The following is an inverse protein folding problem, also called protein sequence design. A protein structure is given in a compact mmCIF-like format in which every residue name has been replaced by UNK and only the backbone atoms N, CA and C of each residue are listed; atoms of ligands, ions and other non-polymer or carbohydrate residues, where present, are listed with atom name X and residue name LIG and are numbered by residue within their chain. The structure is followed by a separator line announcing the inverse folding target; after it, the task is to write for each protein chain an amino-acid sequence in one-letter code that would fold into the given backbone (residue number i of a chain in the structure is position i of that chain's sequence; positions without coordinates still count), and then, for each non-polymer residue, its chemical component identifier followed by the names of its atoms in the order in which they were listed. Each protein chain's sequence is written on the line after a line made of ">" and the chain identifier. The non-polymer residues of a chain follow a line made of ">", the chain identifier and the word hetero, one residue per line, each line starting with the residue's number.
data_IF_389611414540
#
_entry.id   IF_389611414540
#
_cell.length_a   1.000
_cell.length_b   1.000
_cell.length_c   1.000
_cell.angle_alpha   90.00
_cell.angle_beta   90.00
_cell.angle_gamma   90.00
#
_symmetry.space_group_name_H-M   'P 1'
#
loop_
_entity.id
_entity.type
_entity.pdbx_description
1 polymer ?
#
# COMPACT_ATOMS: atom_id res chain seq x y z
N UNK A 1 -6.32 -25.49 53.26
CA UNK A 1 -5.70 -25.89 51.69
C UNK A 1 -5.02 -24.83 51.35
N UNK A 2 -3.86 -25.58 49.88
CA UNK A 2 -2.26 -25.17 50.12
C UNK A 2 -2.51 -23.47 49.17
N UNK A 3 -1.29 -22.90 49.74
CA UNK A 3 -0.91 -21.49 49.43
C UNK A 3 -0.14 -22.16 48.13
N UNK A 4 -0.10 -20.93 46.90
CA UNK A 4 0.86 -21.36 45.72
C UNK A 4 1.19 -19.73 45.33
N UNK A 5 2.71 -20.42 46.03
CA UNK A 5 4.40 -19.32 45.63
C UNK A 5 4.20 -19.23 43.96
N UNK A 6 4.31 -17.89 43.62
CA UNK A 6 5.25 -17.60 42.60
C UNK A 6 6.51 -18.40 42.06
N UNK A 7 7.00 -18.79 40.84
CA UNK A 7 7.70 -19.07 40.96
C UNK A 7 9.20 -17.77 40.62
N UNK A 8 10.49 -18.80 40.95
CA UNK A 8 11.58 -17.51 40.96
C UNK A 8 12.08 -17.01 39.97
N UNK A 9 12.03 -15.72 39.88
CA UNK A 9 13.13 -15.02 38.66
C UNK A 9 13.92 -16.08 38.31
N UNK A 10 14.43 -15.92 36.85
CA UNK A 10 15.51 -16.34 36.57
C UNK A 10 16.37 -15.06 36.25
N UNK A 11 17.22 -15.06 36.91
CA UNK A 11 18.55 -14.41 36.43
C UNK A 11 19.11 -14.16 35.27
N UNK A 12 18.59 -14.17 34.18
CA UNK A 12 19.44 -13.71 32.89
C UNK A 12 20.66 -12.97 33.00
N UNK A 13 21.92 -14.09 32.88
CA UNK A 13 22.97 -13.73 32.94
C UNK A 13 23.54 -13.38 31.38
N UNK A 14 23.91 -11.47 31.35
CA UNK A 14 24.07 -11.33 30.41
C UNK A 14 25.60 -11.92 29.57
N UNK A 15 25.50 -12.41 28.55
CA UNK A 15 26.79 -13.33 27.73
C UNK A 15 26.70 -11.90 26.72
N UNK A 16 27.74 -11.18 26.67
CA UNK A 16 28.29 -10.13 25.72
C UNK A 16 28.01 -11.34 24.34
N UNK A 17 27.29 -10.67 23.16
CA UNK A 17 27.46 -10.85 21.88
C UNK A 17 28.95 -10.69 21.16
N UNK A 18 29.62 -11.35 20.41
CA UNK A 18 30.64 -11.38 19.79
C UNK A 18 30.65 -11.21 17.91
N UNK A 19 31.18 -10.35 17.76
CA UNK A 19 31.27 -10.24 15.91
C UNK A 19 30.88 -11.19 14.82
N UNK A 20 30.22 -11.36 13.64
CA UNK A 20 30.05 -11.50 12.51
C UNK A 20 31.44 -13.09 12.08
N UNK A 21 30.93 -14.18 12.24
CA UNK A 21 32.15 -14.61 11.63
C UNK A 21 30.99 -16.01 10.62
N UNK A 22 31.60 -16.26 9.58
CA UNK A 22 30.83 -17.44 8.89
C UNK A 22 30.90 -18.72 9.02
N UNK A 23 29.55 -19.74 9.40
CA UNK A 23 29.93 -21.24 9.93
C UNK A 23 29.22 -22.21 8.63
N UNK A 24 29.56 -23.21 8.17
CA UNK A 24 28.73 -24.07 7.20
C UNK A 24 27.82 -24.94 7.13
N UNK A 25 26.93 -25.11 5.63
CA UNK A 25 25.85 -25.47 5.64
C UNK A 25 25.69 -27.29 6.42
N UNK A 26 24.80 -27.40 7.06
CA UNK A 26 24.55 -28.21 7.85
C UNK A 26 23.33 -29.34 6.87
N UNK A 27 23.66 -30.16 6.68
CA UNK A 27 23.04 -31.25 6.27
C UNK A 27 21.18 -32.01 6.27
N UNK A 28 20.96 -32.06 5.07
CA UNK A 28 18.71 -32.18 4.90
C UNK A 28 18.45 -33.51 6.31
N UNK A 29 17.96 -32.89 6.39
CA UNK A 29 16.62 -33.85 7.90
C UNK A 29 15.30 -34.52 6.84
N UNK A 30 14.89 -35.55 7.01
CA UNK A 30 13.78 -36.26 6.45
C UNK A 30 12.60 -35.75 6.21
N UNK A 31 11.81 -35.97 5.49
CA UNK A 31 9.95 -35.22 5.39
C UNK A 31 9.18 -35.63 6.10
N UNK A 32 8.13 -34.74 7.28
CA UNK A 32 7.22 -35.14 7.53
C UNK A 32 6.23 -35.21 6.67
N UNK A 33 5.06 -36.50 6.90
CA UNK A 33 3.77 -36.66 6.39
C UNK A 33 2.60 -35.62 7.04
N UNK A 34 1.96 -35.62 6.37
CA UNK A 34 0.96 -33.88 6.27
C UNK A 34 -0.95 -35.14 6.34
N UNK A 35 -1.28 -34.98 7.27
CA UNK A 35 -2.76 -35.94 7.32
C UNK A 35 -3.91 -34.80 6.50
N UNK A 36 -4.55 -35.73 5.33
CA UNK A 36 -5.64 -35.22 4.39
C UNK A 36 -6.67 -34.37 4.83
N UNK A 37 -7.30 -33.44 4.70
CA UNK A 37 -8.50 -32.58 5.42
C UNK A 37 -8.68 -30.80 5.13
N UNK A 38 -8.25 -30.91 3.59
CA UNK A 38 -8.18 -29.33 3.20
C UNK A 38 -10.26 -28.80 3.13
N UNK A 39 -10.59 -27.94 3.88
CA UNK A 39 -11.52 -27.56 3.80
C UNK A 39 -11.38 -26.30 2.92
N UNK A 40 -12.27 -26.20 1.77
CA UNK A 40 -12.34 -25.48 0.44
C UNK A 40 -13.14 -24.39 0.82
N UNK A 41 -12.16 -22.74 1.24
CA UNK A 41 -13.39 -21.59 1.10
C UNK A 41 -13.43 -21.20 -0.10
N UNK A 42 -15.14 -21.00 -0.66
CA UNK A 42 -15.51 -20.67 -1.72
C UNK A 42 -15.04 -19.68 -1.92
N UNK A 43 -14.40 -19.45 -3.40
CA UNK A 43 -14.06 -17.59 -3.91
C UNK A 43 -15.17 -16.95 -3.98
N UNK A 44 -15.98 -16.34 -3.68
CA UNK A 44 -16.60 -14.65 -3.46
C UNK A 44 -16.15 -14.60 -4.58
N UNK A 45 -17.44 -13.80 -5.88
CA UNK A 45 -17.06 -13.64 -7.09
C UNK A 45 -17.47 -12.24 -6.83
N UNK A 46 -16.09 -11.41 -7.25
CA UNK A 46 -15.80 -10.27 -6.95
C UNK A 46 -16.46 -9.50 -8.36
N UNK A 47 -17.22 -8.50 -8.13
CA UNK A 47 -18.17 -7.59 -9.49
C UNK A 47 -16.50 -7.31 -9.88
N UNK A 48 -16.44 -7.69 -11.01
CA UNK A 48 -15.44 -7.18 -11.87
C UNK A 48 -15.97 -5.52 -12.18
N UNK A 49 -15.19 -4.99 -11.90
CA UNK A 49 -15.45 -3.47 -12.50
C UNK A 49 -15.21 -2.87 -14.01
N UNK A 50 -16.08 -3.33 -14.85
CA UNK A 50 -16.07 -2.83 -16.43
C UNK A 50 -15.59 -1.54 -16.21
N UNK A 51 -14.73 -1.16 -17.24
CA UNK A 51 -14.29 0.25 -17.86
C UNK A 51 -15.40 0.51 -18.30
N UNK A 52 -15.84 1.69 -18.37
CA UNK A 52 -17.13 2.71 -18.81
C UNK A 52 -16.28 3.40 -19.87
N UNK A 53 -16.92 3.18 -21.46
CA UNK A 53 -16.75 3.87 -22.67
C UNK A 53 -17.18 5.34 -22.20
N UNK A 54 -16.25 6.24 -22.46
CA UNK A 54 -16.41 7.67 -22.62
C UNK A 54 -16.82 8.31 -23.58
N UNK A 55 -17.11 9.62 -23.82
CA UNK A 55 -17.11 9.75 -25.14
C UNK A 55 -16.32 9.83 -25.74
N UNK A 56 -16.63 8.92 -27.29
CA UNK A 56 -15.59 8.92 -28.06
C UNK A 56 -14.93 7.32 -28.21
N UNK A 57 -15.54 6.42 -27.38
CA UNK A 57 -15.26 5.40 -27.67
C UNK A 57 -14.23 4.58 -26.63
N UNK A 58 -13.25 5.43 -25.98
CA UNK A 58 -12.62 4.99 -24.92
C UNK A 58 -12.39 4.65 -23.88
N UNK A 59 -11.64 4.04 -23.60
CA UNK A 59 -11.78 3.47 -22.00
C UNK A 59 -11.82 4.52 -21.13
N UNK A 60 -12.36 5.00 -19.96
CA UNK A 60 -12.25 5.82 -18.98
C UNK A 60 -12.23 5.11 -17.58
N UNK A 61 -12.20 5.91 -16.99
CA UNK A 61 -12.17 5.22 -15.55
C UNK A 61 -12.72 7.15 -14.87
N UNK A 62 -13.11 6.91 -13.53
CA UNK A 62 -14.29 8.17 -13.44
C UNK A 62 -13.93 8.66 -11.53
N UNK A 63 -12.54 9.22 -11.57
CA UNK A 63 -12.22 9.22 -10.18
C UNK A 63 -13.25 10.52 -9.27
N UNK A 64 -13.17 10.27 -8.32
CA UNK A 64 -14.05 10.95 -7.57
C UNK A 64 -14.13 11.56 -5.73
N UNK A 65 -14.55 12.85 -5.12
CA UNK A 65 -13.76 12.67 -4.29
C UNK A 65 -12.67 14.07 -4.26
N UNK A 66 -12.38 15.17 -3.46
CA UNK A 66 -11.35 16.16 -3.72
C UNK A 66 -10.30 15.75 -3.21
N UNK A 67 -10.13 14.65 -2.19
CA UNK A 67 -8.84 13.60 -2.09
C UNK A 67 -8.21 13.02 -3.08
N UNK A 68 -8.60 12.64 -4.22
CA UNK A 68 -8.47 11.90 -5.17
C UNK A 68 -8.22 12.70 -6.17
N UNK A 69 -9.08 13.58 -6.67
CA UNK A 69 -9.32 14.82 -7.79
C UNK A 69 -8.24 15.54 -7.68
N UNK A 70 -8.08 16.22 -6.59
CA UNK A 70 -6.56 17.33 -6.19
C UNK A 70 -5.38 16.62 -6.56
N UNK A 71 -5.35 15.65 -6.08
CA UNK A 71 -4.07 14.94 -6.38
C UNK A 71 -3.46 14.08 -7.78
N UNK A 72 -4.55 13.59 -8.00
CA UNK A 72 -4.42 13.82 -9.73
C UNK A 72 -4.37 14.89 -10.73
N UNK A 73 -4.77 16.02 -10.09
CA UNK A 73 -4.61 16.94 -11.02
C UNK A 73 -3.46 17.80 -11.53
N UNK A 74 -2.95 17.78 -9.28
CA UNK A 74 -1.58 18.13 -9.50
C UNK A 74 -0.41 17.64 -9.60
N UNK A 75 -0.60 16.25 -10.18
CA UNK A 75 0.39 15.53 -10.46
C UNK A 75 -0.09 15.20 -11.88
N UNK A 76 -0.28 16.31 -13.11
CA UNK A 76 -0.68 16.04 -14.49
C UNK A 76 0.77 15.25 -14.64
N UNK A 77 0.40 14.52 -15.89
CA UNK A 77 0.83 13.21 -16.76
C UNK A 77 1.22 11.53 -16.22
N UNK A 78 0.96 11.41 -15.06
CA UNK A 78 0.75 10.23 -14.19
C UNK A 78 -0.55 9.61 -15.05
N UNK A 79 -1.31 10.49 -15.32
CA UNK A 79 -3.01 9.88 -16.01
C UNK A 79 -2.96 10.60 -17.16
N UNK A 80 -3.30 10.21 -18.26
CA UNK A 80 -4.00 10.92 -19.00
C UNK A 80 -5.37 11.41 -19.08
N UNK A 81 -5.58 12.74 -18.69
CA UNK A 81 -6.53 13.31 -18.22
C UNK A 81 -8.19 13.48 -19.33
N UNK A 82 -8.88 13.43 -18.80
CA UNK A 82 -10.09 13.75 -20.38
C UNK A 82 -10.88 14.85 -19.81
N UNK A 83 -11.72 14.87 -19.01
CA UNK A 83 -12.25 16.22 -18.55
C UNK A 83 -12.40 15.99 -16.77
N UNK A 84 -12.89 17.33 -16.21
CA UNK A 84 -13.18 17.77 -14.92
C UNK A 84 -14.62 17.93 -14.97
N UNK A 85 -15.24 17.43 -14.28
CA UNK A 85 -16.98 17.27 -13.91
C UNK A 85 -16.98 17.80 -12.70
N UNK A 86 -17.59 19.44 -12.95
CA UNK A 86 -18.03 20.32 -11.51
C UNK A 86 -19.53 20.59 -12.03
N UNK A 87 -20.30 20.26 -10.45
CA UNK A 87 -21.49 21.12 -9.95
C UNK A 87 -21.37 22.13 -10.49
N UNK A 88 -22.85 22.25 -10.75
CA UNK A 88 -23.11 23.51 -11.69
C UNK A 88 -23.70 24.31 -10.49
N UNK A 89 -24.21 23.76 -9.38
CA UNK A 89 -25.00 24.40 -7.85
C UNK A 89 -23.59 24.71 -7.53
N UNK A 90 -23.38 25.58 -7.34
CA UNK A 90 -22.41 26.27 -6.31
C UNK A 90 -22.73 27.15 -5.01
N UNK A 91 -23.30 27.26 -4.79
CA UNK A 91 -25.02 27.91 -3.70
C UNK A 91 -24.57 26.94 -2.19
N UNK A 92 -24.22 26.20 -2.58
CA UNK A 92 -24.50 25.23 -1.12
C UNK A 92 -23.02 24.61 -0.86
N UNK A 93 -22.69 25.64 0.46
CA UNK A 93 -21.88 25.56 1.09
C UNK A 93 -21.44 23.72 1.87
N UNK A 94 -20.33 23.30 1.25
CA UNK A 94 -19.83 22.12 2.00
C UNK A 94 -18.38 22.13 1.86
N UNK A 95 -18.25 22.84 3.61
CA UNK A 95 -16.60 22.89 3.80
C UNK A 95 -16.30 21.45 3.86
N UNK A 96 -15.63 20.53 2.71
CA UNK A 96 -14.82 19.52 3.23
C UNK A 96 -13.08 19.96 3.31
N UNK A 97 -13.18 20.36 4.77
CA UNK A 97 -11.64 20.24 4.82
C UNK A 97 -10.56 19.75 4.69
N UNK A 98 -9.79 19.83 3.45
CA UNK A 98 -8.57 18.97 3.45
C UNK A 98 -7.62 19.43 4.40
N UNK A 99 -7.12 19.00 5.09
CA UNK A 99 -5.74 19.04 6.04
C UNK A 99 -4.48 18.64 5.51
N UNK A 100 -3.74 20.05 4.86
CA UNK A 100 -2.64 20.42 6.09
C UNK A 100 -1.95 21.18 5.53
N UNK A 101 -1.47 22.93 5.65
CA UNK A 101 -1.71 23.77 6.51
C UNK A 101 -0.59 25.05 5.63
N UNK A 102 -1.25 25.99 5.81
CA UNK A 102 -0.37 27.27 6.96
C UNK A 102 -0.88 28.54 6.85
N UNK A 103 -1.38 28.89 5.81
CA UNK A 103 -1.45 30.52 6.04
C UNK A 103 -3.12 30.81 5.92
N UNK A 104 -3.32 31.66 6.78
CA UNK A 104 -4.53 32.79 6.66
C UNK A 104 -5.78 33.03 5.72
N UNK A 105 -4.80 32.80 3.94
CA UNK A 105 -5.64 33.80 2.68
C UNK A 105 -6.59 32.19 1.99
N UNK A 106 -6.50 31.02 1.75
CA UNK A 106 -6.80 29.49 1.44
C UNK A 106 -7.51 28.83 1.73
N UNK A 107 -8.86 29.23 2.31
CA UNK A 107 -9.76 28.47 2.27
C UNK A 107 -10.98 28.68 1.20
N UNK A 108 -10.21 28.47 0.00
CA UNK A 108 -11.35 28.19 -1.18
C UNK A 108 -11.98 27.19 -1.18
N UNK A 109 -13.11 26.88 -2.01
CA UNK A 109 -13.84 25.57 -1.86
C UNK A 109 -13.26 24.46 -2.84
N UNK A 110 -12.97 23.26 -2.36
CA UNK A 110 -12.50 22.48 -2.98
C UNK A 110 -12.74 22.02 -4.35
N UNK A 111 -13.81 22.61 -4.85
CA UNK A 111 -14.47 22.89 -5.86
C UNK A 111 -13.21 24.14 -7.16
N UNK A 112 -13.21 25.26 -6.35
CA UNK A 112 -12.16 26.62 -6.89
C UNK A 112 -11.28 26.22 -7.37
N UNK A 113 -10.55 25.23 -6.08
CA UNK A 113 -9.32 24.73 -6.07
C UNK A 113 -9.12 23.80 -7.08
N UNK A 114 -10.32 22.94 -7.48
CA UNK A 114 -9.60 21.77 -8.58
C UNK A 114 -10.17 22.43 -10.21
N UNK A 115 -10.79 23.55 -10.40
CA UNK A 115 -10.60 24.78 -10.82
C UNK A 115 -9.91 25.15 -11.52
N UNK A 116 -9.09 26.04 -10.47
CA UNK A 116 -7.78 26.59 -10.82
C UNK A 116 -6.53 25.78 -11.26
N UNK A 117 -6.60 24.73 -10.80
CA UNK A 117 -5.54 23.32 -11.27
C UNK A 117 -6.13 23.03 -12.65
N UNK A 118 -7.33 22.72 -12.88
CA UNK A 118 -7.59 22.30 -14.19
C UNK A 118 -7.49 23.39 -15.70
N UNK A 119 -7.64 24.84 -14.96
CA UNK A 119 -7.74 25.74 -16.06
C UNK A 119 -6.43 25.70 -16.02
N UNK A 120 -5.19 26.16 -14.91
CA UNK A 120 -3.80 26.03 -15.19
C UNK A 120 -3.36 24.80 -16.23
N UNK A 121 -3.99 24.15 -16.11
CA UNK A 121 -3.17 22.97 -17.05
C UNK A 121 -4.05 22.42 -18.39
N UNK A 122 -4.72 23.37 -18.95
CA UNK A 122 -5.64 23.50 -19.88
C UNK A 122 -6.73 22.45 -19.64
N UNK A 123 -7.02 21.42 -19.18
CA UNK A 123 -7.76 20.22 -19.28
C UNK A 123 -9.70 21.09 -19.13
N UNK A 124 -10.43 20.29 -19.92
CA UNK A 124 -11.79 20.88 -19.84
C UNK A 124 -12.51 20.42 -18.53
N UNK A 125 -13.05 21.49 -18.46
CA UNK A 125 -14.37 22.04 -17.11
C UNK A 125 -15.73 21.81 -18.06
N UNK A 126 -16.33 20.93 -17.39
CA UNK A 126 -17.88 20.69 -17.88
C UNK A 126 -18.92 21.03 -16.37
N UNK A 127 -19.34 22.09 -16.89
CA UNK A 127 -20.71 21.55 -15.35
C UNK A 127 -21.60 20.61 -15.83
N UNK A 128 -21.94 20.03 -14.68
CA UNK A 128 -22.90 18.82 -14.61
C UNK A 128 -23.90 19.16 -13.20
N UNK A 129 -25.12 18.34 -13.48
CA UNK A 129 -26.33 18.57 -12.18
C UNK A 129 -25.96 17.09 -11.34
N UNK A 130 -26.32 17.14 -10.24
CA UNK A 130 -25.79 15.90 -9.33
C UNK A 130 -26.42 15.12 -9.48
N UNK A 131 -27.32 14.56 -10.24
CA UNK A 131 -27.75 13.58 -11.18
C UNK A 131 -26.68 12.64 -12.00
N UNK A 132 -26.53 13.59 -12.51
CA UNK A 132 -25.27 13.45 -13.73
C UNK A 132 -24.48 12.98 -12.94
N UNK A 133 -23.30 13.68 -11.94
CA UNK A 133 -22.39 13.27 -11.25
C UNK A 133 -22.64 12.02 -10.21
N UNK A 134 -23.74 11.38 -9.82
CA UNK A 134 -23.77 10.56 -9.30
C UNK A 134 -23.60 9.84 -10.11
N UNK A 135 -24.47 9.59 -11.57
CA UNK A 135 -24.31 8.34 -12.48
C UNK A 135 -23.22 7.82 -13.39
N UNK A 136 -22.49 9.20 -13.14
CA UNK A 136 -20.41 9.03 -13.78
C UNK A 136 -20.09 8.37 -12.28
N UNK A 137 -20.48 8.69 -10.90
CA UNK A 137 -19.48 7.72 -10.44
C UNK A 137 -20.41 6.31 -9.67
N UNK A 138 -21.21 5.97 -10.67
CA UNK A 138 -21.99 4.37 -10.38
C UNK A 138 -22.66 4.45 -9.30
N UNK A 139 -23.33 5.44 -8.55
CA UNK A 139 -24.21 5.81 -7.43
C UNK A 139 -23.15 5.45 -6.01
N UNK A 140 -22.00 4.90 -6.42
CA UNK A 140 -20.82 5.09 -5.38
C UNK A 140 -21.03 6.25 -3.95
N UNK A 141 -21.45 6.42 -2.90
CA UNK A 141 -21.12 7.13 -2.21
C UNK A 141 -20.09 7.94 -1.95
N UNK A 142 -19.80 9.27 -3.21
CA UNK A 142 -18.90 10.18 -2.51
C UNK A 142 -19.68 10.26 -0.95
N UNK A 143 -18.51 9.25 0.08
CA UNK A 143 -18.76 9.49 1.40
C UNK A 143 -19.92 9.79 2.08
N UNK A 144 -20.38 8.39 2.83
CA UNK A 144 -21.58 7.77 3.79
C UNK A 144 -22.53 7.71 3.23
N UNK A 145 -22.73 6.37 3.32
CA UNK A 145 -23.68 5.05 3.77
C UNK A 145 -25.11 4.57 2.94
N UNK A 146 -25.05 3.66 2.85
CA UNK A 146 -26.96 3.36 2.40
C UNK A 146 -27.73 3.73 2.88
N UNK A 147 -29.03 4.47 2.33
CA UNK A 147 -30.42 4.07 3.10
C UNK A 147 -30.82 2.87 2.86
N UNK A 148 -30.45 2.16 4.72
CA UNK A 148 -31.58 1.06 5.36
C UNK A 148 -31.72 1.69 6.57
N UNK A 149 -32.71 2.66 6.86
CA UNK A 149 -34.14 2.60 7.32
C UNK A 149 -34.56 4.09 7.28
N UNK A 150 -36.10 3.39 6.54
CA UNK A 150 -37.41 4.48 6.26
C UNK A 150 -37.09 4.60 8.29
N UNK A 151 -37.70 6.23 8.47
CA UNK A 151 -38.66 6.48 9.30
C UNK A 151 -37.46 7.31 10.77
N UNK A 152 -36.34 7.31 10.43
CA UNK A 152 -35.17 8.10 11.46
C UNK A 152 -34.60 9.61 10.65
N UNK A 153 -35.89 10.60 11.08
CA UNK A 153 -34.93 11.90 10.84
C UNK A 153 -33.75 12.39 11.49
N UNK A 154 -32.82 11.39 10.82
CA UNK A 154 -31.48 11.39 10.69
C UNK A 154 -31.18 12.95 10.26
N UNK A 155 -30.22 13.78 10.48
CA UNK A 155 -29.74 14.71 9.67
C UNK A 155 -29.00 14.29 8.49
N UNK A 156 -29.43 14.29 7.09
CA UNK A 156 -28.61 13.78 5.71
C UNK A 156 -27.19 14.21 6.13
N UNK A 157 -26.64 13.19 6.69
CA UNK A 157 -25.26 12.74 6.78
C UNK A 157 -24.55 13.54 5.21
N UNK A 158 -23.73 14.71 5.14
CA UNK A 158 -23.17 15.07 3.85
C UNK A 158 -22.57 14.51 3.00
N UNK A 159 -23.06 14.57 1.66
CA UNK A 159 -22.68 13.53 0.58
C UNK A 159 -21.61 14.74 0.17
N UNK A 160 -20.19 14.62 0.07
CA UNK A 160 -19.41 15.59 -0.60
C UNK A 160 -19.90 15.59 -2.22
N UNK A 161 -20.27 16.52 -2.63
CA UNK A 161 -20.90 16.53 -4.05
C UNK A 161 -20.68 17.35 -4.88
N UNK A 162 -19.47 17.11 -5.55
CA UNK A 162 -19.63 18.05 -6.93
C UNK A 162 -18.02 18.09 -7.68
N UNK A 163 -17.19 17.04 -7.44
CA UNK A 163 -16.29 16.89 -8.41
C UNK A 163 -15.54 15.27 -8.89
N UNK A 164 -15.99 14.86 -10.14
CA UNK A 164 -15.41 14.18 -10.79
C UNK A 164 -14.79 14.29 -12.08
N UNK A 165 -13.78 12.96 -11.53
CA UNK A 165 -12.36 13.41 -13.30
C UNK A 165 -12.39 12.17 -14.04
N UNK A 166 -12.60 12.35 -15.22
CA UNK A 166 -12.70 11.64 -16.53
C UNK A 166 -11.16 11.43 -17.05
N UNK A 167 -10.63 10.16 -16.43
CA UNK A 167 -9.07 9.73 -16.57
C UNK A 167 -8.93 8.25 -17.72
N UNK A 168 -7.73 8.10 -18.24
CA UNK A 168 -7.45 6.81 -18.54
C UNK A 168 -6.83 6.16 -17.38
N UNK A 169 -7.51 4.57 -17.24
CA UNK A 169 -6.88 3.53 -16.67
C UNK A 169 -4.90 3.80 -16.51
N UNK A 170 -5.06 3.59 -15.23
CA UNK A 170 -3.25 3.80 -15.29
C UNK A 170 -2.61 3.13 -15.79
N UNK A 171 -1.59 3.48 -16.45
CA UNK A 171 -0.75 2.73 -17.12
C UNK A 171 0.69 2.32 -16.17
N UNK A 172 0.56 0.97 -15.44
CA UNK A 172 1.57 0.28 -14.87
C UNK A 172 2.62 -0.24 -15.07
N UNK A 173 3.63 -0.08 -15.06
CA UNK A 173 5.39 -0.31 -15.72
C UNK A 173 5.37 -1.91 -14.74
N UNK A 174 5.81 -2.92 -15.81
CA UNK A 174 6.32 -3.73 -15.17
C UNK A 174 7.88 -4.17 -14.83
N UNK A 175 8.41 -4.44 -13.81
CA UNK A 175 9.38 -4.87 -13.26
C UNK A 175 10.03 -6.03 -13.11
N UNK A 176 11.06 -6.50 -13.40
CA UNK A 176 11.48 -7.96 -13.06
C UNK A 176 12.26 -7.71 -12.01
N UNK A 177 13.07 -6.82 -11.85
CA UNK A 177 13.51 -6.45 -10.42
C UNK A 177 14.07 -5.69 -9.83
N UNK A 178 15.00 -4.87 -8.87
CA UNK A 178 15.56 -3.79 -8.22
C UNK A 178 17.09 -3.77 -8.21
N UNK A 179 17.97 -3.19 -8.71
CA UNK A 179 19.67 -3.17 -9.16
C UNK A 179 19.78 -3.22 -8.05
N UNK A 180 21.46 -3.41 -7.85
CA UNK A 180 22.23 -3.06 -6.75
C UNK A 180 22.05 -1.27 -6.07
N UNK A 181 22.13 -1.23 -5.14
CA UNK A 181 21.97 0.19 -4.75
C UNK A 181 23.31 0.60 -4.22
N UNK A 182 23.63 1.48 -5.30
CA UNK A 182 25.17 2.04 -5.34
C UNK A 182 25.19 3.38 -4.68
N UNK A 183 25.70 3.41 -3.44
CA UNK A 183 26.16 4.74 -1.93
C UNK A 183 27.35 5.32 -3.68
N UNK A 184 26.95 6.59 -3.64
CA UNK A 184 28.02 7.18 -4.07
C UNK A 184 28.83 7.86 -3.35
N UNK A 185 27.96 8.72 -2.44
CA UNK A 185 28.85 8.66 -0.97
C UNK A 185 27.47 9.03 0.07
N UNK A 186 27.92 9.65 1.47
CA UNK A 186 26.68 9.61 2.66
C UNK A 186 25.94 10.67 2.49
N UNK A 187 26.18 11.91 1.99
CA UNK A 187 25.33 12.78 1.80
C UNK A 187 24.93 13.22 0.60
N UNK A 188 25.18 12.39 -0.35
CA UNK A 188 24.77 12.43 -2.41
C UNK A 188 23.11 11.62 -2.53
N UNK A 189 22.61 12.73 -3.16
CA UNK A 189 20.98 11.47 -3.84
C UNK A 189 21.86 10.10 -4.66
N UNK A 190 21.38 8.93 -3.60
CA UNK A 190 22.16 7.84 -4.55
C UNK A 190 21.03 7.12 -5.68
N UNK A 191 21.69 6.70 -6.23
CA UNK A 191 20.39 6.37 -7.19
C UNK A 191 20.62 4.36 -7.38
N UNK A 192 19.67 4.03 -7.36
CA UNK A 192 19.16 2.30 -8.16
C UNK A 192 18.16 1.98 -9.31
N UNK A 193 18.17 1.17 -10.35
CA UNK A 193 17.68 1.10 -10.66
C UNK A 193 15.98 -0.29 -10.65
N UNK A 194 15.12 0.02 -11.16
CA UNK A 194 14.29 -1.17 -11.60
C UNK A 194 14.24 -1.15 -12.72
N UNK A 195 14.67 -2.89 -13.33
CA UNK A 195 14.93 -3.02 -14.02
C UNK A 195 13.34 -3.52 -15.06
N UNK A 196 13.46 -2.55 -16.35
CA UNK A 196 12.16 -3.05 -16.88
C UNK A 196 12.48 -4.00 -18.15
N UNK A 197 12.34 -5.23 -17.64
CA UNK A 197 12.72 -6.49 -19.30
C UNK A 197 14.06 -6.58 -18.79
N UNK A 198 14.59 -6.49 -20.13
CA UNK A 198 16.00 -7.14 -20.33
C UNK A 198 16.88 -5.63 -20.55
N UNK A 199 16.43 -4.52 -21.17
CA UNK A 199 17.13 -3.96 -22.01
C UNK A 199 17.04 -2.29 -21.32
N UNK A 200 15.87 -2.37 -20.51
CA UNK A 200 15.04 -0.59 -20.03
C UNK A 200 15.33 -1.08 -18.73
N UNK A 201 15.41 0.31 -18.04
CA UNK A 201 15.77 0.37 -16.52
C UNK A 201 15.10 1.74 -16.18
N UNK A 202 14.30 1.86 -15.33
CA UNK A 202 13.90 3.11 -14.60
C UNK A 202 14.83 3.85 -13.59
N UNK A 203 15.15 4.59 -13.93
CA UNK A 203 16.43 5.15 -12.71
C UNK A 203 15.14 5.27 -11.46
N UNK A 204 15.95 5.24 -10.23
CA UNK A 204 15.17 5.68 -9.01
C UNK A 204 15.92 6.29 -8.02
N UNK A 205 15.82 7.76 -8.00
CA UNK A 205 16.19 8.65 -7.08
C UNK A 205 16.24 7.95 -5.75
N UNK A 206 16.84 7.89 -4.82
CA UNK A 206 17.20 7.58 -3.28
C UNK A 206 17.99 8.66 -2.34
N UNK A 207 16.84 9.85 -1.70
CA UNK A 207 17.67 10.52 -0.67
C UNK A 207 17.62 9.98 0.56
N UNK A 208 18.75 9.66 1.05
CA UNK A 208 19.04 9.52 2.04
C UNK A 208 18.48 10.41 3.11
N UNK A 209 17.81 10.03 4.38
CA UNK A 209 18.04 10.57 5.71
C UNK A 209 18.43 10.24 6.60
N UNK A 210 18.73 11.00 7.91
CA UNK A 210 19.54 10.70 9.41
C UNK A 210 19.00 9.62 9.78
N UNK A 211 17.26 9.59 9.63
CA UNK A 211 16.76 8.41 10.72
C UNK A 211 17.03 7.11 9.33
N UNK A 212 17.10 7.33 8.45
CA UNK A 212 17.22 5.82 6.91
C UNK A 212 17.95 6.29 6.14
N UNK A 213 18.87 5.23 5.81
CA UNK A 213 20.07 5.50 4.87
C UNK A 213 19.68 4.75 4.06
N UNK A 214 18.93 3.51 3.68
CA UNK A 214 18.88 2.87 3.01
C UNK A 214 17.29 2.49 2.73
N UNK A 215 16.89 2.72 1.34
CA UNK A 215 15.57 2.47 0.37
C UNK A 215 14.83 0.95 1.05
N UNK A 216 13.55 1.13 1.12
CA UNK A 216 12.36 0.11 1.30
C UNK A 216 11.35 0.56 0.61
N UNK A 217 11.06 -0.89 0.01
CA UNK A 217 10.02 -1.20 -0.96
C UNK A 217 9.06 -1.96 -0.52
N UNK A 218 7.75 -2.14 -0.68
CA UNK A 218 6.74 -3.16 -0.73
C UNK A 218 6.78 -3.67 -1.43
N UNK A 219 6.68 -5.61 -0.92
CA UNK A 219 5.99 -6.41 -2.00
C UNK A 219 4.32 -6.91 -1.67
N UNK A 220 3.72 -7.20 -2.47
CA UNK A 220 2.10 -7.32 -1.92
C UNK A 220 2.29 -8.63 -2.90
N UNK A 221 1.76 -10.28 -2.65
CA UNK A 221 1.75 -10.88 -2.48
C UNK A 221 -0.05 -11.45 -2.56
N UNK A 222 -0.87 -11.18 -3.53
CA UNK A 222 -1.95 -11.61 -3.58
C UNK A 222 -2.77 -10.34 -2.68
N UNK A 223 -2.84 -9.35 -2.80
CA UNK A 223 -4.03 -8.88 -2.64
C UNK A 223 -5.05 -8.42 -2.80
N UNK A 224 -5.98 -9.01 -2.36
CA UNK A 224 -7.24 -9.22 -3.38
C UNK A 224 -8.24 -8.02 -2.92
N UNK A 225 -8.39 -7.30 -2.17
CA UNK A 225 -9.15 -6.58 -1.63
C UNK A 225 -8.58 -5.31 -2.18
N UNK A 226 -9.83 -4.35 -3.23
CA UNK A 226 -8.80 -3.15 -3.23
C UNK A 226 -8.95 -2.32 -1.91
N UNK A 227 -10.27 -2.69 -1.33
CA UNK A 227 -10.02 -1.58 -0.25
C UNK A 227 -8.67 -2.03 0.76
N UNK A 228 -8.40 -2.82 1.60
CA UNK A 228 -7.02 -3.10 1.54
C UNK A 228 -5.63 -2.43 0.85
N UNK A 229 -5.77 -3.09 -0.62
CA UNK A 229 -4.68 -2.28 -1.32
C UNK A 229 -4.60 -1.09 -1.42
N UNK A 230 -6.04 0.06 -0.72
CA UNK A 230 -5.70 1.33 -1.22
C UNK A 230 -5.18 1.71 -0.03
N UNK A 231 -5.88 1.05 1.38
CA UNK A 231 -5.53 1.63 2.48
C UNK A 231 -4.10 0.89 2.68
N UNK A 232 -3.57 -0.27 2.47
CA UNK A 232 -1.16 -0.39 2.47
C UNK A 232 -1.11 0.56 1.26
N UNK A 233 -1.41 1.15 0.49
CA UNK A 233 -0.54 2.47 -0.42
C UNK A 233 -0.84 3.64 0.04
N UNK A 234 -1.96 3.74 1.44
CA UNK A 234 -1.89 4.81 1.73
C UNK A 234 -1.13 5.27 2.64
N UNK A 235 -0.83 3.92 3.39
CA UNK A 235 0.24 4.03 4.90
C UNK A 235 1.44 3.88 4.18
N UNK A 236 1.95 3.32 2.99
CA UNK A 236 3.12 3.02 2.34
C UNK A 236 3.65 4.98 1.74
N UNK A 237 2.46 5.65 1.20
CA UNK A 237 2.78 6.63 0.81
C UNK A 237 3.24 7.70 2.00
N UNK A 238 2.55 7.55 3.67
CA UNK A 238 2.49 8.50 4.81
C UNK A 238 4.00 8.27 5.24
N UNK A 239 4.34 7.04 5.22
CA UNK A 239 5.22 6.90 6.04
C UNK A 239 6.65 6.63 5.14
N UNK A 240 6.60 7.16 3.91
CA UNK A 240 7.55 7.53 2.81
C UNK A 240 8.31 6.26 2.42
N UNK A 241 7.30 5.25 2.05
CA UNK A 241 7.93 4.19 1.50
C UNK A 241 8.34 3.97 -0.28
N UNK A 242 9.46 3.78 -0.22
CA UNK A 242 9.97 4.52 -1.62
C UNK A 242 9.51 3.57 -2.77
N UNK A 243 9.28 2.73 -2.96
CA UNK A 243 8.02 1.63 -3.76
C UNK A 243 7.74 0.63 -3.36
N UNK A 244 6.34 0.10 -4.93
CA UNK A 244 5.45 -0.59 -3.97
C UNK A 244 5.67 -1.78 -5.39
N UNK A 245 6.10 -2.96 -4.99
CA UNK A 245 5.50 -3.44 -6.30
C UNK A 245 4.73 -5.02 -5.92
N UNK A 246 3.99 -5.28 -7.12
CA UNK A 246 2.47 -6.38 -6.83
C UNK A 246 2.54 -7.11 -7.98
N UNK A 247 1.97 -8.63 -8.13
CA UNK A 247 1.70 -9.64 -8.76
C UNK A 247 0.54 -8.81 -9.76
N UNK A 248 0.78 -9.06 -11.38
CA UNK A 248 0.05 -8.57 -11.90
C UNK A 248 -1.38 -9.26 -12.21
N UNK A 249 -1.24 -10.32 -12.04
CA UNK A 249 -2.26 -11.36 -11.76
C UNK A 249 -2.22 -11.81 -9.78
N UNK A 250 -3.44 -11.87 -9.73
CA UNK A 250 -4.01 -12.32 -8.31
C UNK A 250 -4.15 -10.96 -7.25
N UNK A 251 -3.89 -9.68 -7.92
CA UNK A 251 -3.97 -8.74 -6.72
C UNK A 251 -4.64 -7.86 -7.63
N UNK A 252 -5.46 -7.11 -6.43
CA UNK A 252 -7.16 -6.24 -6.94
C UNK A 252 -6.21 -4.81 -7.77
N UNK A 253 -6.85 -4.50 -8.89
CA UNK A 253 -6.73 -4.26 -10.46
C UNK A 253 -6.70 -2.77 -9.43
N UNK A 254 -5.30 -1.52 -9.64
CA UNK A 254 -5.38 -0.24 -10.08
C UNK A 254 -6.16 0.61 -10.29
N UNK A 255 -7.90 0.48 -9.63
CA UNK A 255 -8.90 1.14 -10.06
C UNK A 255 -9.05 1.96 -9.43
N UNK A 256 -10.30 3.43 -9.53
CA UNK A 256 -10.80 3.90 -9.14
C UNK A 256 -10.91 3.73 -7.63
N UNK A 257 -11.55 2.67 -7.24
CA UNK A 257 -11.92 2.11 -6.05
C UNK A 257 -10.87 2.49 -5.02
N UNK A 258 -9.32 1.53 -5.81
CA UNK A 258 -8.29 1.39 -4.62
C UNK A 258 -8.03 3.39 -4.59
N UNK A 259 -7.99 3.85 -5.69
CA UNK A 259 -7.29 5.23 -5.86
C UNK A 259 -8.39 6.25 -4.61
N UNK A 260 -9.95 5.86 -4.31
CA UNK A 260 -10.49 5.98 -3.10
C UNK A 260 -9.92 5.67 -2.20
N UNK A 261 -9.74 4.17 -1.68
CA UNK A 261 -9.37 3.73 -0.77
C UNK A 261 -8.12 4.67 0.13
N UNK A 262 -7.56 4.70 -1.07
CA UNK A 262 -5.64 5.30 -0.92
C UNK A 262 -5.73 7.06 -0.40
N UNK A 263 -7.19 7.34 -0.34
CA UNK A 263 -7.60 8.73 -0.68
C UNK A 263 -6.12 9.65 -1.30
N UNK A 264 -6.11 9.01 -2.70
CA UNK A 264 -5.05 9.99 -3.71
C UNK A 264 -4.02 9.33 -3.55
N UNK A 265 -3.37 8.56 -2.66
CA UNK A 265 -1.58 7.92 -2.62
C UNK A 265 -1.63 7.42 -4.08
N UNK A 266 -2.51 6.46 -4.67
CA UNK A 266 -2.47 5.74 -5.75
C UNK A 266 -2.07 7.27 -6.98
N UNK A 267 -2.52 8.14 -6.75
CA UNK A 267 -2.31 9.21 -7.95
C UNK A 267 -1.16 9.92 -7.60
N UNK A 268 -0.10 10.01 -6.49
CA UNK A 268 1.04 10.95 -5.76
C UNK A 268 1.97 9.69 -6.34
N UNK A 269 2.30 8.31 -5.30
CA UNK A 269 3.30 7.53 -5.72
C UNK A 269 3.72 7.55 -7.28
N UNK A 270 5.21 7.79 -6.90
CA UNK A 270 6.05 7.71 -7.93
C UNK A 270 6.39 6.62 -8.63
N UNK A 271 6.97 5.67 -7.62
CA UNK A 271 6.95 4.07 -7.88
C UNK A 271 6.00 3.04 -6.94
N UNK A 272 4.99 2.75 -8.54
CA UNK A 272 4.21 1.55 -8.16
C UNK A 272 4.20 0.84 -9.33
N UNK A 273 4.67 -0.56 -9.20
CA UNK A 273 5.21 -1.13 -10.42
C UNK A 273 4.70 -2.59 -10.26
N UNK A 274 4.34 -3.69 -11.40
CA UNK A 274 3.62 -4.54 -11.31
C UNK A 274 5.21 -5.94 -11.54
N UNK A 275 4.55 -7.13 -11.41
CA UNK A 275 5.89 -8.36 -11.86
C UNK A 275 5.00 -9.33 -12.01
N UNK A 276 5.43 -10.26 -12.97
CA UNK A 276 5.12 -11.62 -13.57
C UNK A 276 5.33 -12.45 -12.40
N UNK A 277 6.34 -12.30 -11.35
CA UNK A 277 6.49 -13.75 -10.87
C UNK A 277 7.20 -13.00 -9.41
N UNK A 278 6.44 -12.45 -8.29
CA UNK A 278 7.28 -12.24 -6.84
C UNK A 278 8.41 -12.96 -6.51
N UNK A 279 8.31 -14.55 -6.73
CA UNK A 279 9.35 -15.13 -6.59
C UNK A 279 11.03 -14.80 -7.28
N UNK A 280 10.09 -14.43 -8.48
CA UNK A 280 11.94 -14.05 -9.55
C UNK A 280 11.95 -12.85 -8.98
N UNK A 281 11.14 -12.18 -9.04
CA UNK A 281 11.70 -10.20 -7.89
C UNK A 281 12.45 -10.50 -7.20
N UNK A 282 12.11 -11.44 -6.41
CA UNK A 282 12.62 -10.90 -4.73
C UNK A 282 13.79 -11.53 -4.86
N UNK A 283 14.28 -13.24 -5.39
CA UNK A 283 15.19 -13.60 -5.67
C UNK A 283 16.51 -12.99 -6.55
N UNK A 284 16.20 -12.06 -7.25
CA UNK A 284 17.03 -11.49 -8.26
C UNK A 284 17.32 -10.28 -7.95
N UNK A 285 16.49 -9.40 -6.64
CA UNK A 285 16.44 -8.37 -5.97
C UNK A 285 17.21 -8.76 -5.01
N UNK A 286 17.77 -9.97 -4.28
CA UNK A 286 18.33 -10.62 -3.41
C UNK A 286 19.86 -10.40 -3.49
N UNK A 287 19.71 -11.29 -4.81
CA UNK A 287 21.19 -11.29 -5.47
C UNK A 287 21.70 -9.95 -6.00
N UNK A 288 21.51 -8.60 -5.62
CA UNK A 288 21.50 -7.63 -5.92
C UNK A 288 21.76 -6.57 -4.62
N UNK A 289 21.78 -7.80 -3.39
CA UNK A 289 21.98 -7.25 -2.31
C UNK A 289 20.67 -5.91 -1.75
N UNK A 290 19.74 -6.68 -1.94
CA UNK A 290 18.20 -6.38 -0.99
C UNK A 290 18.05 -7.24 -0.42
N UNK A 291 18.08 -6.90 1.21
CA UNK A 291 17.41 -7.76 2.37
C UNK A 291 15.61 -8.10 1.92
N UNK A 292 14.92 -9.10 2.73
CA UNK A 292 14.18 -9.28 2.18
C UNK A 292 13.23 -9.78 3.70
N UNK A 293 12.66 -9.31 3.93
CA UNK A 293 11.45 -9.36 5.16
C UNK A 293 10.30 -9.99 4.80
N UNK A 294 10.17 -11.26 5.18
CA UNK A 294 8.11 -11.80 5.17
C UNK A 294 7.93 -11.16 6.59
N UNK A 295 6.37 -11.69 6.14
CA UNK A 295 5.17 -11.55 7.42
C UNK A 295 4.95 -13.22 7.52
N UNK A 296 5.86 -14.13 7.73
CA UNK A 296 5.21 -15.38 8.26
C UNK A 296 4.93 -15.56 9.37
N UNK A 297 3.65 -15.90 10.48
CA UNK A 297 3.63 -16.11 11.71
C UNK A 297 4.45 -17.91 11.92
N UNK A 298 4.48 -18.91 10.53
CA UNK A 298 4.81 -19.83 11.14
C UNK A 298 6.37 -20.30 10.54
N UNK A 299 6.79 -18.96 9.76
CA UNK A 299 8.32 -19.45 9.80
C UNK A 299 9.15 -19.79 10.99
N UNK A 300 10.48 -20.58 10.42
CA UNK A 300 11.28 -21.08 11.61
C UNK A 300 11.44 -20.26 12.58
N UNK A 301 11.53 -20.71 13.75
CA UNK A 301 11.86 -19.66 15.04
C UNK A 301 13.40 -18.60 14.85
N UNK A 302 14.09 -19.38 13.93
CA UNK A 302 15.67 -18.84 14.16
C UNK A 302 15.93 -17.75 12.91
N UNK A 303 14.75 -17.15 12.47
CA UNK A 303 14.10 -16.71 11.44
C UNK A 303 13.39 -15.34 11.05
N UNK A 304 12.66 -15.41 12.71
CA UNK A 304 11.55 -14.73 13.15
C UNK A 304 11.97 -13.38 13.87
N UNK A 305 11.85 -12.51 13.60
CA UNK A 305 12.30 -11.44 14.15
C UNK A 305 11.44 -10.36 15.07
N UNK A 306 10.93 -10.43 16.10
CA UNK A 306 9.79 -10.28 16.63
C UNK A 306 10.21 -8.93 16.83
N UNK A 307 9.07 -7.93 16.78
CA UNK A 307 9.27 -6.60 17.03
C UNK A 307 9.16 -5.90 18.65
N UNK A 308 9.47 -6.13 19.16
CA UNK A 308 9.76 -5.03 20.81
C UNK A 308 9.41 -3.59 20.80
N UNK A 309 9.23 -2.96 21.21
CA UNK A 309 9.38 -1.74 21.19
C UNK A 309 10.44 -1.03 22.27
N UNK A 310 11.65 -1.87 22.38
CA UNK A 310 12.74 -1.36 23.36
C UNK A 310 13.99 -1.56 22.44
N UNK A 311 13.79 -1.39 20.87
CA UNK A 311 14.76 -1.82 20.06
C UNK A 311 15.86 -0.95 20.21
N UNK A 312 16.67 -1.10 20.31
CA UNK A 312 17.89 0.18 19.73
C UNK A 312 18.62 0.88 18.63
N UNK A 313 18.88 -0.39 17.74
CA UNK A 313 19.10 -0.50 16.47
C UNK A 313 18.41 -0.61 15.51
N UNK A 314 18.68 0.06 14.43
CA UNK A 314 17.51 0.48 13.10
C UNK A 314 17.70 -0.80 12.55
N UNK A 315 16.06 -1.58 11.91
CA UNK A 315 16.11 -2.64 11.06
C UNK A 315 16.58 -2.59 9.72
N UNK A 316 17.04 -1.25 9.38
CA UNK A 316 16.78 -1.34 7.72
C UNK A 316 18.68 -0.64 7.74
N UNK A 317 19.36 -1.73 7.76
CA UNK A 317 20.90 -1.37 7.63
C UNK A 317 21.54 -1.30 6.42
N UNK A 318 19.89 -1.63 5.42
CA UNK A 318 20.76 -2.15 4.09
C UNK A 318 19.36 -1.76 2.96
N UNK A 319 19.35 -2.17 2.14
CA UNK A 319 18.14 -1.86 1.12
C UNK A 319 16.75 -2.94 1.36
N UNK A 320 16.48 -2.68 1.54
CA UNK A 320 14.84 -3.53 2.33
C UNK A 320 13.47 -3.87 1.24
N UNK A 321 13.16 -5.04 1.28
CA UNK A 321 12.16 -5.41 0.30
C UNK A 321 10.96 -6.00 1.96
N UNK A 322 9.77 -5.48 1.98
CA UNK A 322 8.93 -5.86 3.13
C UNK A 322 7.84 -6.54 2.11
N UNK A 323 7.81 -7.65 2.36
CA UNK A 323 6.83 -8.38 1.62
C UNK A 323 5.44 -8.92 2.41
N UNK A 324 4.28 -8.81 2.26
CA UNK A 324 2.95 -8.69 2.61
C UNK A 324 2.45 -9.93 2.05
N UNK A 325 1.63 -10.64 2.20
CA UNK A 325 0.63 -12.04 1.97
C UNK A 325 -0.83 -11.45 1.77
N UNK A 326 -1.28 -12.22 1.27
CA UNK A 326 -3.03 -12.28 1.32
C UNK A 326 -3.38 -12.20 2.71
N UNK A 327 -4.76 -12.06 2.72
CA UNK A 327 -5.15 -12.31 3.90
C UNK A 327 -5.88 -13.89 4.17
N UNK A 328 -6.07 -14.34 5.30
CA UNK A 328 -6.18 -15.21 5.52
C UNK A 328 -5.02 -16.76 4.72
N UNK A 329 -4.33 -16.53 3.42
CA UNK A 329 -4.00 -17.54 3.13
C UNK A 329 -2.28 -16.80 3.31
N UNK A 330 -1.91 -16.36 3.69
CA UNK A 330 -0.42 -15.52 4.12
C UNK A 330 0.31 -15.22 2.43
N UNK A 331 1.46 -15.28 2.81
CA UNK A 331 2.46 -15.08 1.88
C UNK A 331 2.29 -16.98 1.15
N UNK A 332 2.75 -17.18 -0.46
CA UNK A 332 2.88 -18.25 -0.89
C UNK A 332 4.06 -19.03 -0.62
N UNK A 333 4.49 -19.88 -0.16
CA UNK A 333 5.47 -20.60 -0.33
C UNK A 333 6.49 -20.60 -0.70
N UNK A 334 6.65 -20.36 -1.83
CA UNK A 334 7.78 -20.03 -3.11
C UNK A 334 7.71 -18.30 -2.82
N UNK A 335 7.68 -17.51 -2.50
CA UNK A 335 7.77 -16.36 -1.77
C UNK A 335 8.12 -15.66 -0.59
N UNK A 336 7.85 -17.20 0.23
CA UNK A 336 8.41 -17.00 1.86
C UNK A 336 9.86 -17.71 1.29
N UNK A 337 10.25 -18.69 0.42
CA UNK A 337 11.21 -18.94 0.74
C UNK A 337 12.41 -17.99 -0.03
N UNK A 338 12.19 -17.26 -0.46
CA UNK A 338 13.09 -15.76 -1.02
C UNK A 338 13.41 -14.78 0.51
N UNK A 339 12.47 -14.97 1.10
CA UNK A 339 12.84 -14.09 2.34
C UNK A 339 14.27 -14.18 2.98
N UNK A 340 14.33 -13.36 3.59
CA UNK A 340 15.94 -13.62 4.81
C UNK A 340 15.10 -13.93 5.67
N UNK A 341 14.67 -12.90 6.20
CA UNK A 341 13.98 -13.12 8.14
C UNK A 341 12.31 -12.91 7.51
N UNK A 342 12.22 -12.71 9.03
CA UNK A 342 10.25 -12.87 9.39
C UNK A 342 10.13 -12.07 10.12
N UNK A 343 9.03 -10.43 9.73
CA UNK A 343 8.77 -9.94 10.98
C UNK A 343 7.70 -10.20 11.61
N UNK A 344 7.22 -9.98 13.40
CA UNK A 344 6.29 -10.90 13.70
C UNK A 344 5.89 -9.93 14.31
N UNK A 345 4.93 -9.21 14.08
CA UNK A 345 3.66 -8.14 14.87
C UNK A 345 3.19 -9.39 16.28
N UNK A 346 4.10 -9.06 17.38
CA UNK A 346 3.27 -9.95 18.65
C UNK A 346 1.98 -9.89 18.81
N UNK A 347 1.07 -10.22 19.31
CA UNK A 347 -0.26 -10.30 19.75
C UNK A 347 -0.60 -10.45 21.22
N UNK A 348 -1.44 -10.15 22.27
CA UNK A 348 -1.67 -10.40 23.13
C UNK A 348 -1.53 -11.73 23.41
N UNK A 349 -1.39 -12.38 24.57
CA UNK A 349 -1.47 -14.11 24.32
C UNK A 349 -2.70 -14.80 24.96
N UNK A 350 -3.73 -13.66 24.88
CA UNK A 350 -4.43 -14.41 25.16
C UNK A 350 -5.62 -13.31 24.24
N UNK A 351 -5.48 -13.62 22.63
CA UNK A 351 -6.34 -13.16 21.78
C UNK A 351 -7.27 -13.77 21.28
N UNK A 352 -7.93 -14.97 22.36
CA UNK A 352 -9.24 -15.17 22.19
C UNK A 352 -9.88 -15.97 20.72
N UNK A 353 -9.05 -16.42 19.69
CA UNK A 353 -9.27 -17.12 18.72
C UNK A 353 -9.03 -16.05 17.64
N UNK A 354 -8.43 -14.83 17.74
CA UNK A 354 -8.18 -13.89 17.10
C UNK A 354 -6.62 -14.24 15.99
N UNK A 355 -6.30 -14.48 15.52
CA UNK A 355 -5.13 -15.97 15.00
C UNK A 355 -4.16 -14.41 14.10
N UNK A 356 -5.08 -13.09 13.56
CA UNK A 356 -4.43 -12.42 12.64
C UNK A 356 -4.43 -10.93 11.96
N UNK A 357 -3.96 -10.48 12.08
CA UNK A 357 -4.47 -9.11 12.05
C UNK A 357 -4.77 -8.57 10.63
N UNK A 358 -5.22 -7.69 9.76
CA UNK A 358 -6.22 -7.42 8.72
C UNK A 358 -4.35 -6.64 8.03
N UNK A 359 -4.58 -7.51 6.87
CA UNK A 359 -3.10 -6.81 6.32
C UNK A 359 -2.89 -5.76 5.91
N UNK A 360 -3.61 -4.44 5.97
CA UNK A 360 -3.48 -2.90 6.16
C UNK A 360 -3.16 -2.66 6.89
N UNK A 361 -4.06 -2.93 8.64
CA UNK A 361 -2.93 -2.93 9.55
C UNK A 361 -2.07 -3.18 9.73
N UNK A 362 -1.46 -4.59 9.39
CA UNK A 362 -0.22 -5.14 9.43
C UNK A 362 0.64 -4.33 8.77
N UNK A 363 0.60 -4.10 7.76
CA UNK A 363 1.29 -2.99 6.63
C UNK A 363 1.62 -1.78 7.29
N UNK A 364 0.82 -1.06 8.25
CA UNK A 364 1.04 0.13 9.01
C UNK A 364 1.78 0.51 9.77
N UNK A 365 1.72 -1.12 10.73
CA UNK A 365 2.73 -1.01 11.93
C UNK A 365 3.93 -1.67 11.41
N UNK A 366 3.76 -2.07 10.61
CA UNK A 366 5.67 -3.14 9.78
C UNK A 366 5.89 -1.27 9.20
N UNK A 367 5.50 -0.50 8.64
CA UNK A 367 5.89 0.52 7.42
C UNK A 367 6.39 1.81 8.67
N UNK A 368 5.63 1.65 9.78
CA UNK A 368 5.69 2.64 10.92
C UNK A 368 7.69 1.97 11.73
N UNK A 369 7.43 0.84 11.40
CA UNK A 369 8.63 0.60 12.08
C UNK A 369 9.95 0.45 11.79
N UNK A 370 9.98 0.21 10.34
CA UNK A 370 10.97 0.09 9.16
C UNK A 370 11.18 1.50 9.21
N UNK A 371 10.01 2.67 8.88
CA UNK A 371 10.63 4.02 8.41
C UNK A 371 10.45 5.04 9.47
N UNK A 372 9.56 5.21 10.52
CA UNK A 372 9.60 5.88 11.47
C UNK A 372 10.53 6.47 12.86
#
# INVERSE_FOLDING_TARGET
>A
MRAFRPPPRARATLLPLSPCRAAPLPQSPPRPHFPEGSRTYAARSFVRHTPKVGPGGKNVEMLYGGNVVIPCLQKAGKRDIQALYVRQDASASGHIVYRVPTDEEEARTVIERAEAIASKAGISIQRASTAYLDTLSDKRPNQSLDPVDLNLKCPQIHRPKGLVLAVRPLDIERIRCLSAFIQRDEETNTTYHAAVGKQNNIEIEFVPKPTRKFPVWLALDQVVDPQNLGAILRSAHFFGCDGVVMTEQDTAPLNPVVSKASSGALEVMSHIHTTLSLSKFLRESAENGWHIYGTDIHAPAKRRVHLSTERTAPLVCEPTILVLGSEGAGMRAEVGKNCHDHLIIDGAEESGGVDSLNVSVAAGILLHVLLG
#
